data_IF_288094149108
#
_entry.id   IF_288094149108
#
_cell.length_a   1.000
_cell.length_b   1.000
_cell.length_c   1.000
_cell.angle_alpha   90.00
_cell.angle_beta   90.00
_cell.angle_gamma   90.00
#
_symmetry.space_group_name_H-M   'P 1'
#
loop_
_entity.id
_entity.type
_entity.pdbx_description
1 polymer ?
#
# COMPACT_ATOMS: atom_id res chain seq x y z
N UNK A 1 14.75 17.80 -1.57
CA UNK A 1 14.30 17.08 -2.60
C UNK A 1 13.87 15.92 -2.47
N UNK A 2 12.51 15.45 -1.77
CA UNK A 2 12.07 14.00 -1.31
C UNK A 2 10.28 14.14 -1.24
N UNK A 3 9.89 15.12 -2.33
CA UNK A 3 7.90 15.37 -2.12
C UNK A 3 7.73 14.42 -3.35
N UNK A 4 8.24 14.24 -4.54
CA UNK A 4 7.81 14.00 -5.94
C UNK A 4 7.23 12.00 -5.76
N UNK A 5 8.33 11.40 -4.99
CA UNK A 5 7.80 9.86 -4.75
C UNK A 5 6.70 9.71 -3.71
N UNK A 6 6.45 10.61 -2.78
CA UNK A 6 5.35 9.59 -1.89
C UNK A 6 4.23 9.88 -3.05
N UNK A 7 4.16 10.74 -3.60
CA UNK A 7 3.20 11.81 -4.67
C UNK A 7 2.25 10.54 -5.82
N UNK A 8 3.41 9.69 -6.16
CA UNK A 8 3.40 9.00 -7.64
C UNK A 8 2.62 7.53 -6.74
N UNK A 9 3.07 7.33 -5.40
CA UNK A 9 2.43 6.02 -4.88
C UNK A 9 1.01 6.12 -4.15
N UNK A 10 0.70 7.44 -3.51
CA UNK A 10 -0.22 7.71 -3.40
C UNK A 10 -1.41 7.57 -4.13
N UNK A 11 -1.06 8.25 -5.25
CA UNK A 11 -2.20 8.43 -6.74
C UNK A 11 -2.08 7.26 -7.29
N UNK A 12 -1.18 6.50 -6.99
CA UNK A 12 -1.75 4.92 -7.71
C UNK A 12 -2.36 4.48 -7.17
N UNK A 13 -2.18 4.14 -5.55
CA UNK A 13 -3.39 3.33 -4.75
C UNK A 13 -4.60 3.91 -5.10
N UNK A 14 -4.63 5.65 -4.88
CA UNK A 14 -6.27 5.98 -5.37
C UNK A 14 -6.47 5.91 -6.72
N UNK A 15 -5.95 5.48 -7.55
CA UNK A 15 -6.09 5.12 -8.81
C UNK A 15 -6.75 4.02 -9.13
N UNK A 16 -6.51 3.00 -8.31
CA UNK A 16 -6.46 1.61 -8.19
C UNK A 16 -7.72 1.35 -7.67
N UNK A 17 -8.05 2.24 -6.43
CA UNK A 17 -9.57 2.12 -6.17
C UNK A 17 -10.81 2.63 -6.92
N UNK A 18 -10.23 3.26 -7.88
CA UNK A 18 -11.41 3.78 -8.74
C UNK A 18 -11.38 2.93 -10.55
N UNK A 19 -10.74 1.64 -10.78
CA UNK A 19 -10.49 0.76 -11.62
C UNK A 19 -11.47 -0.57 -11.04
N UNK A 20 -12.29 -1.32 -12.07
CA UNK A 20 -12.62 -2.02 -12.37
C UNK A 20 -11.33 -3.27 -11.78
N UNK A 21 -11.52 -4.75 -11.73
CA UNK A 21 -10.98 -5.83 -11.31
C UNK A 21 -10.05 -6.08 -12.60
N UNK A 22 -10.18 -6.30 -13.97
CA UNK A 22 -9.35 -5.85 -14.97
C UNK A 22 -8.53 -4.48 -15.35
N UNK A 23 -8.86 -3.65 -14.81
CA UNK A 23 -8.20 -2.05 -15.01
C UNK A 23 -7.30 -2.24 -14.30
N UNK A 24 -7.28 -3.17 -12.45
CA UNK A 24 -6.44 -2.86 -11.76
C UNK A 24 -5.31 -3.89 -11.91
N UNK A 25 -5.73 -5.17 -12.72
CA UNK A 25 -4.88 -5.65 -12.80
C UNK A 25 -3.75 -4.88 -14.14
N UNK A 26 -3.88 -4.64 -14.91
CA UNK A 26 -3.26 -3.74 -15.79
C UNK A 26 -2.72 -2.74 -15.87
N UNK A 27 -3.55 -1.77 -14.62
CA UNK A 27 -2.32 -0.81 -13.94
C UNK A 27 -1.65 -1.13 -12.88
N UNK A 28 -1.80 -2.44 -11.93
CA UNK A 28 -0.53 -3.31 -11.54
C UNK A 28 0.68 -3.77 -12.16
N UNK A 29 0.54 -4.07 -13.79
CA UNK A 29 1.13 -4.81 -14.31
C UNK A 29 2.23 -3.63 -15.05
N UNK A 30 1.59 -2.41 -15.85
CA UNK A 30 2.27 -0.81 -15.69
C UNK A 30 2.80 -0.37 -14.90
N UNK A 31 2.67 -0.19 -13.68
CA UNK A 31 3.45 0.06 -12.84
C UNK A 31 4.72 -0.64 -12.32
N UNK A 32 4.39 -2.13 -12.31
CA UNK A 32 5.77 -2.98 -11.95
C UNK A 32 6.48 -3.26 -13.08
N UNK A 33 6.03 -2.65 -14.34
CA UNK A 33 6.76 -1.95 -15.12
C UNK A 33 7.88 -0.93 -15.13
N UNK A 34 6.97 -0.01 -14.82
CA UNK A 34 7.48 1.39 -14.45
C UNK A 34 8.24 1.67 -13.25
N UNK A 35 8.20 0.85 -12.25
CA UNK A 35 8.64 1.31 -11.18
C UNK A 35 9.83 0.07 -10.55
N UNK A 36 10.12 -0.51 -11.62
CA UNK A 36 10.83 -1.54 -11.17
C UNK A 36 9.96 -3.24 -10.12
N UNK A 37 9.08 -3.12 -9.92
CA UNK A 37 8.30 -3.53 -9.00
C UNK A 37 8.95 -5.60 -9.28
N UNK A 38 8.03 -6.08 -8.25
CA UNK A 38 8.71 -7.59 -8.58
C UNK A 38 7.00 -8.16 -8.55
N UNK A 39 6.60 -9.32 -9.52
CA UNK A 39 5.59 -10.10 -9.54
C UNK A 39 5.85 -11.27 -9.96
N UNK A 40 6.33 -12.52 -8.56
CA UNK A 40 7.12 -13.55 -9.32
C UNK A 40 6.10 -14.61 -9.00
N UNK A 41 6.10 -15.76 -9.63
CA UNK A 41 5.21 -16.89 -9.64
C UNK A 41 5.56 -17.55 -8.44
N UNK A 42 5.38 -18.66 -7.97
CA UNK A 42 5.73 -20.22 -7.00
C UNK A 42 6.75 -20.65 -8.08
N UNK A 43 8.47 -20.19 -7.86
CA UNK A 43 8.90 -21.51 -8.60
C UNK A 43 9.16 -22.56 -7.44
N UNK A 44 8.78 -23.49 -7.90
CA UNK A 44 8.54 -24.55 -6.93
C UNK A 44 9.95 -25.29 -6.18
N UNK A 45 10.99 -24.31 -6.49
CA UNK A 45 11.74 -24.57 -5.48
C UNK A 45 12.12 -24.13 -4.30
N UNK A 46 11.35 -22.60 -4.27
CA UNK A 46 11.73 -21.82 -3.22
C UNK A 46 10.39 -21.03 -2.37
N UNK A 47 9.29 -21.32 -3.41
CA UNK A 47 7.87 -20.70 -2.25
C UNK A 47 6.76 -21.19 -3.28
N UNK A 48 5.87 -21.96 -2.48
CA UNK A 48 4.55 -22.56 -2.80
C UNK A 48 3.83 -21.39 -3.01
N UNK A 49 4.20 -19.92 -3.09
CA UNK A 49 3.38 -18.96 -2.73
C UNK A 49 3.93 -17.73 -3.79
N UNK A 50 2.91 -17.18 -4.38
CA UNK A 50 3.08 -15.57 -4.96
C UNK A 50 3.60 -14.34 -4.06
N UNK A 51 4.68 -14.12 -4.86
CA UNK A 51 5.32 -13.01 -3.86
C UNK A 51 5.39 -11.85 -4.67
N UNK A 52 4.82 -10.64 -3.96
CA UNK A 52 4.48 -9.38 -5.20
C UNK A 52 5.33 -7.93 -4.06
N UNK A 53 6.33 -7.38 -4.83
CA UNK A 53 6.77 -6.30 -3.77
C UNK A 53 6.58 -5.23 -5.24
N UNK A 54 5.75 -4.11 -4.49
CA UNK A 54 6.06 -3.04 -5.14
C UNK A 54 6.02 -2.04 -4.44
N UNK A 55 6.25 -0.35 -4.48
CA UNK A 55 6.45 0.56 -3.62
C UNK A 55 6.95 0.62 -2.58
N UNK A 56 7.86 -0.54 -2.36
CA UNK A 56 8.23 -1.09 -1.11
C UNK A 56 7.03 -1.40 -0.04
N UNK A 57 6.12 -2.26 -0.69
CA UNK A 57 5.14 -3.10 0.03
C UNK A 57 5.62 -4.47 -0.54
N UNK A 58 5.93 -5.26 0.50
CA UNK A 58 5.99 -6.56 -0.12
C UNK A 58 4.82 -7.79 0.91
N UNK A 59 3.92 -8.65 -0.43
CA UNK A 59 2.91 -9.42 -0.16
C UNK A 59 3.02 -10.69 -0.63
N UNK A 60 2.36 -11.79 0.04
CA UNK A 60 2.25 -12.95 -0.43
C UNK A 60 1.18 -13.62 -0.49
N UNK A 61 0.81 -14.39 -0.93
CA UNK A 61 -0.49 -15.35 -1.42
C UNK A 61 -0.29 -16.65 -2.03
N UNK A 62 -1.15 -17.47 -1.83
CA UNK A 62 -1.47 -19.27 -2.56
C UNK A 62 -1.71 -18.93 -4.17
N UNK A 63 -2.76 -17.95 -4.33
CA UNK A 63 -2.77 -17.60 -5.69
C UNK A 63 -2.46 -16.25 -6.00
N UNK A 64 -2.13 -15.67 -7.27
CA UNK A 64 -1.59 -14.11 -7.61
C UNK A 64 -2.90 -12.86 -7.55
N UNK A 65 -4.48 -13.63 -7.20
CA UNK A 65 -5.35 -12.83 -6.35
C UNK A 65 -5.12 -12.34 -5.21
N UNK A 66 -4.63 -13.71 -4.13
CA UNK A 66 -4.92 -13.61 -2.70
C UNK A 66 -3.05 -12.33 -2.81
N UNK A 67 -2.37 -12.82 -3.64
CA UNK A 67 -0.92 -12.19 -3.46
C UNK A 67 -1.42 -10.24 -3.67
N UNK A 68 -2.49 -10.22 -4.54
CA UNK A 68 -2.39 -8.79 -4.51
C UNK A 68 -3.54 -8.34 -3.85
N UNK A 69 -5.14 -9.14 -3.30
CA UNK A 69 -5.68 -8.52 -2.56
C UNK A 69 -4.58 -8.37 -1.17
N UNK A 70 -3.67 -8.67 -0.83
CA UNK A 70 -2.83 -8.81 0.35
C UNK A 70 -2.29 -7.72 0.03
N UNK A 71 -1.22 -7.28 -0.65
CA UNK A 71 -0.66 -6.43 -1.12
C UNK A 71 -1.69 -4.99 -0.83
N UNK A 72 -3.07 -5.05 -1.65
CA UNK A 72 -3.90 -4.00 -0.83
C UNK A 72 -4.33 -3.52 0.17
N UNK A 73 -4.65 -4.69 1.08
CA UNK A 73 -4.51 -4.41 2.39
C UNK A 73 -3.39 -3.64 3.30
N UNK A 74 -2.36 -3.88 3.15
CA UNK A 74 -1.14 -3.73 3.09
C UNK A 74 -0.72 -2.08 2.88
N UNK A 75 -1.05 -1.99 1.76
CA UNK A 75 -1.31 -0.61 1.02
C UNK A 75 -2.11 0.48 1.49
N UNK A 76 -3.36 -0.20 1.90
CA UNK A 76 -4.40 0.62 2.89
C UNK A 76 -4.05 0.71 4.37
N UNK A 77 -3.16 -0.28 4.93
CA UNK A 77 -2.75 0.17 5.96
C UNK A 77 -1.79 1.37 6.44
N UNK A 78 -0.68 1.07 4.88
CA UNK A 78 0.58 2.20 5.07
C UNK A 78 -0.35 3.41 4.61
N UNK A 79 -0.86 3.12 3.92
CA UNK A 79 -1.41 4.44 3.44
C UNK A 79 -3.31 4.85 3.36
N UNK A 80 -3.49 4.51 4.60
CA UNK A 80 -4.82 5.09 5.15
C UNK A 80 -4.98 6.29 4.37
N UNK A 81 -6.20 6.35 4.00
CA UNK A 81 -6.35 7.65 2.93
C UNK A 81 -6.54 8.66 3.93
N UNK A 82 -5.87 9.47 3.69
CA UNK A 82 -5.12 10.57 4.44
C UNK A 82 -6.52 11.34 4.42
N UNK A 83 -7.40 11.02 5.57
CA UNK A 83 -8.55 12.16 5.71
C UNK A 83 -8.15 13.26 5.68
N UNK A 84 -7.96 13.81 4.58
CA UNK A 84 -8.01 15.20 4.13
C UNK A 84 -9.22 16.07 4.65
N UNK A 85 -9.32 15.99 6.24
CA UNK A 85 -9.87 16.79 6.71
C UNK A 85 -9.30 18.15 5.76
N UNK A 86 -10.29 18.81 4.56
CA UNK A 86 -10.24 19.91 4.24
C UNK A 86 -10.22 21.29 5.16
N UNK A 87 -9.47 20.89 6.18
CA UNK A 87 -9.58 22.27 6.61
C UNK A 87 -8.18 22.38 8.08
N UNK A 88 -6.82 22.28 6.85
CA UNK A 88 -5.37 22.42 7.22
C UNK A 88 -4.96 22.25 8.91
N UNK A 89 -5.65 21.80 9.60
CA UNK A 89 -5.21 21.10 10.82
C UNK A 89 -5.51 20.22 11.35
N UNK A 90 -3.96 19.80 11.09
CA UNK A 90 -3.22 18.75 12.01
C UNK A 90 -3.85 18.30 13.72
N UNK A 91 -5.12 17.65 13.54
CA UNK A 91 -4.98 17.13 14.97
C UNK A 91 -4.69 15.65 15.52
N UNK A 92 -3.44 16.23 15.91
CA UNK A 92 -2.20 15.71 17.13
C UNK A 92 -2.96 14.96 18.23
N UNK A 93 -3.72 13.96 18.13
CA UNK A 93 -4.45 13.32 19.37
C UNK A 93 -2.70 13.12 20.58
N UNK A 94 -2.55 13.94 21.39
CA UNK A 94 -1.94 14.09 22.80
C UNK A 94 -1.60 12.67 22.96
N UNK A 95 -0.52 11.58 23.38
CA UNK A 95 -1.15 10.39 23.70
C UNK A 95 -1.65 10.91 25.54
N UNK A 96 -2.58 10.40 26.34
CA UNK A 96 -3.09 10.80 27.59
C UNK A 96 -1.66 9.98 28.21
N UNK A 97 -1.03 11.66 28.65
CA UNK A 97 -0.08 11.17 29.68
C UNK A 97 -0.89 10.64 31.34
N UNK A 98 -1.07 9.63 31.61
CA UNK A 98 -1.38 8.80 32.58
C UNK A 98 0.06 9.23 33.42
N UNK A 99 -0.48 10.17 34.20
CA UNK A 99 0.29 10.92 35.51
C UNK A 99 -0.49 11.85 36.42
N UNK A 100 -1.75 10.74 37.00
CA UNK A 100 -2.25 11.69 38.28
C UNK A 100 -1.18 11.71 39.28
N UNK A 101 -0.38 12.45 40.06
CA UNK A 101 -0.21 12.57 41.19
C UNK A 101 0.18 14.18 41.67
N UNK A 102 -1.32 14.75 42.46
CA UNK A 102 -1.56 14.80 43.79
C UNK A 102 -0.30 15.58 44.24
N UNK A 103 -0.87 16.85 44.30
CA UNK A 103 -0.88 17.65 46.17
C UNK A 103 -1.20 18.97 45.62
#
# INVERSE_FOLDING_TARGET
MMSLIHDRRAIFIANLKNLDAAGQQDAFVAEVIETFGHLTPPAGDLSHRWELDLHGISADGATEEEAIANWKRQADRLYPEQDTEDDGFITVHPRPTANGVAA
#
